data_IF_927286623578
#
_entry.id   IF_927286623578
#
_cell.length_a   1.000
_cell.length_b   1.000
_cell.length_c   1.000
_cell.angle_alpha   90.00
_cell.angle_beta   90.00
_cell.angle_gamma   90.00
#
_symmetry.space_group_name_H-M   'P 1'
#
loop_
_entity.id
_entity.type
_entity.pdbx_description
1 polymer ?
#
# COMPACT_ATOMS: atom_id res chain seq x y z
N UNK A 1 -14.24 -27.89 -13.53
CA UNK A 1 -15.51 -27.84 -13.27
C UNK A 1 -16.14 -28.42 -12.14
N UNK A 2 -15.61 -27.96 -11.16
CA UNK A 2 -16.08 -29.16 -9.34
C UNK A 2 -15.90 -28.24 -8.90
N UNK A 3 -16.14 -26.96 -8.45
CA UNK A 3 -16.16 -26.36 -7.49
C UNK A 3 -17.28 -25.64 -6.75
N UNK A 4 -18.66 -25.99 -7.48
CA UNK A 4 -19.98 -25.96 -6.99
C UNK A 4 -20.57 -26.66 -5.63
N UNK A 5 -20.68 -26.90 -4.73
CA UNK A 5 -20.67 -27.49 -3.84
C UNK A 5 -20.39 -27.68 -2.36
N UNK A 6 -19.80 -25.99 -2.10
CA UNK A 6 -19.75 -25.38 -0.80
C UNK A 6 -21.16 -24.46 -0.99
N UNK A 7 -22.15 -24.78 -0.19
CA UNK A 7 -23.32 -24.30 -0.32
C UNK A 7 -23.56 -22.99 -0.96
N UNK A 8 -23.90 -22.26 -1.94
CA UNK A 8 -24.58 -21.43 -2.28
C UNK A 8 -25.57 -20.79 -1.15
N UNK A 9 -25.44 -20.18 -0.23
CA UNK A 9 -26.59 -19.70 0.57
C UNK A 9 -27.63 -19.24 -0.27
N UNK A 10 -28.62 -20.05 -0.76
CA UNK A 10 -29.76 -19.41 -1.62
C UNK A 10 -30.30 -17.80 -1.45
N UNK A 11 -30.33 -17.36 -0.09
CA UNK A 11 -30.16 -16.02 0.23
C UNK A 11 -29.23 -15.14 -0.41
N UNK A 12 -28.17 -15.43 -0.75
CA UNK A 12 -26.86 -14.57 -1.10
C UNK A 12 -26.62 -14.79 -2.67
N UNK A 13 -27.66 -14.41 -2.98
CA UNK A 13 -27.72 -14.25 -4.22
C UNK A 13 -28.57 -13.13 -5.42
N UNK A 14 -27.97 -12.89 -6.10
CA UNK A 14 -28.80 -11.10 -6.75
C UNK A 14 -27.96 -9.62 -5.94
N UNK A 15 -28.47 -8.76 -6.12
CA UNK A 15 -28.53 -7.35 -5.43
C UNK A 15 -27.86 -7.64 -3.73
N UNK A 16 -28.20 -8.45 -3.13
CA UNK A 16 -27.07 -8.86 -1.80
C UNK A 16 -25.91 -8.48 -1.88
N UNK A 17 -25.56 -9.84 -2.42
CA UNK A 17 -23.99 -10.24 -3.17
C UNK A 17 -23.50 -9.10 -3.20
N UNK A 18 -23.99 -7.90 -4.39
CA UNK A 18 -23.33 -7.11 -5.18
C UNK A 18 -23.40 -6.11 -3.90
N UNK A 19 -24.24 -5.59 -3.07
CA UNK A 19 -24.30 -4.73 -2.32
C UNK A 19 -22.78 -5.37 -0.97
N UNK A 20 -23.02 -6.66 -0.42
CA UNK A 20 -22.03 -6.78 0.67
C UNK A 20 -20.49 -6.73 -0.13
N UNK A 21 -20.10 -7.29 -1.32
CA UNK A 21 -18.92 -7.26 -1.91
C UNK A 21 -18.56 -5.54 -2.14
N UNK A 22 -19.55 -4.63 -2.80
CA UNK A 22 -18.91 -3.22 -2.85
C UNK A 22 -19.13 -2.60 -1.30
N UNK A 23 -19.57 -2.96 -0.52
CA UNK A 23 -19.37 -2.69 1.19
C UNK A 23 -17.90 -2.94 1.40
N UNK A 24 -17.54 -4.49 0.83
CA UNK A 24 -16.28 -4.66 1.35
C UNK A 24 -15.34 -4.09 0.55
N UNK A 25 -15.28 -3.84 -0.46
CA UNK A 25 -14.42 -2.84 -1.44
C UNK A 25 -14.56 -1.73 -1.12
N UNK A 26 -15.11 -0.77 -0.90
CA UNK A 26 -15.24 0.22 -0.13
C UNK A 26 -13.66 1.16 0.40
N UNK A 27 -13.01 -0.12 1.55
CA UNK A 27 -12.20 0.90 2.19
C UNK A 27 -10.60 0.80 1.48
N UNK A 28 -10.97 -0.32 0.68
CA UNK A 28 -9.78 -0.77 -0.29
C UNK A 28 -10.04 -0.20 -1.32
N UNK A 29 -10.59 0.19 -1.99
CA UNK A 29 -10.45 0.26 -3.67
C UNK A 29 -11.08 2.11 -3.77
N UNK A 30 -11.54 2.77 -2.72
CA UNK A 30 -11.37 4.16 -2.70
C UNK A 30 -9.90 5.07 -2.49
N UNK A 31 -9.11 4.55 -1.70
CA UNK A 31 -7.36 4.98 -1.91
C UNK A 31 -7.17 4.62 -3.29
N UNK A 32 -7.17 3.84 -4.19
CA UNK A 32 -6.92 3.44 -5.30
C UNK A 32 -7.15 4.64 -6.25
N UNK A 33 -8.32 4.41 -6.43
CA UNK A 33 -9.57 4.86 -7.41
C UNK A 33 -9.07 6.82 -7.27
N UNK A 34 -8.51 7.19 -5.85
CA UNK A 34 -8.70 8.72 -5.85
C UNK A 34 -7.19 9.08 -6.52
N UNK A 35 -5.87 7.96 -6.17
CA UNK A 35 -4.66 8.10 -6.61
C UNK A 35 -4.78 7.79 -8.02
N UNK A 36 -5.75 7.17 -8.70
CA UNK A 36 -6.00 6.95 -10.15
C UNK A 36 -6.24 8.33 -10.90
N UNK A 37 -7.44 8.74 -9.94
CA UNK A 37 -8.04 10.14 -10.50
C UNK A 37 -6.95 11.44 -10.66
N UNK A 38 -6.16 11.15 -9.40
CA UNK A 38 -5.49 12.18 -8.96
C UNK A 38 -4.08 11.82 -10.33
N UNK A 39 -3.33 10.72 -10.37
CA UNK A 39 -2.63 11.04 -11.47
C UNK A 39 -2.76 10.54 -13.04
N UNK A 40 -4.15 10.78 -13.61
CA UNK A 40 -4.79 10.92 -14.72
C UNK A 40 -4.96 12.77 -14.55
N UNK A 41 -5.26 13.74 -13.83
CA UNK A 41 -5.38 14.80 -13.67
C UNK A 41 -3.87 15.51 -13.65
N UNK A 42 -2.63 15.10 -13.43
CA UNK A 42 -1.38 15.47 -13.54
C UNK A 42 -1.04 15.27 -15.03
N UNK A 43 -1.84 14.22 -15.67
CA UNK A 43 -0.95 14.04 -17.02
C UNK A 43 -0.61 12.39 -17.27
N UNK A 44 -0.72 12.13 -16.05
CA UNK A 44 0.68 10.79 -16.12
C UNK A 44 -0.86 9.86 -15.67
N UNK A 45 -1.46 8.69 -17.20
CA UNK A 45 -2.60 8.06 -17.63
C UNK A 45 -2.38 6.93 -17.42
N UNK A 46 -1.10 6.67 -17.69
CA UNK A 46 -0.51 4.88 -17.45
C UNK A 46 -0.17 4.08 -16.34
N UNK A 47 -0.95 4.75 -15.24
CA UNK A 47 -0.53 4.26 -13.77
C UNK A 47 -1.14 2.74 -13.44
N UNK A 48 0.16 2.27 -12.20
CA UNK A 48 -0.56 0.53 -12.14
C UNK A 48 -1.91 0.92 -11.45
N UNK A 49 -2.74 2.42 -10.38
CA UNK A 49 -3.66 2.94 -10.16
C UNK A 49 -4.98 2.71 -11.01
N UNK A 50 -4.72 3.26 -12.59
CA UNK A 50 -5.54 3.37 -13.03
C UNK A 50 -6.08 1.63 -13.49
N UNK A 51 -5.05 0.92 -14.04
CA UNK A 51 -5.12 -0.50 -14.35
C UNK A 51 -5.85 -1.18 -13.50
N UNK A 52 -4.98 -1.23 -12.22
CA UNK A 52 -6.31 -1.78 -11.10
C UNK A 52 -7.59 -0.95 -10.88
N UNK A 53 -7.64 -0.13 -10.77
CA UNK A 53 -9.29 0.53 -11.19
C UNK A 53 -9.90 -0.12 -12.28
N UNK A 54 -9.46 0.21 -13.16
CA UNK A 54 -10.01 -0.48 -14.27
C UNK A 54 -10.06 -2.32 -14.28
N UNK A 55 -9.47 -2.76 -13.88
CA UNK A 55 -9.69 -4.34 -13.62
C UNK A 55 -10.40 -4.22 -12.81
N UNK A 56 -10.58 -3.84 -11.61
CA UNK A 56 -11.27 -4.03 -10.41
C UNK A 56 -12.57 -3.44 -11.38
N UNK A 57 -13.48 -2.54 -11.63
CA UNK A 57 -14.43 -1.84 -12.18
C UNK A 57 -14.93 -3.07 -13.24
N UNK A 58 -14.10 -4.12 -14.38
CA UNK A 58 -14.33 -4.91 -15.01
C UNK A 58 -15.10 -6.27 -14.72
N UNK A 59 -13.95 -6.69 -13.65
CA UNK A 59 -14.33 -7.55 -12.83
C UNK A 59 -15.94 -7.07 -12.14
N UNK A 60 -16.00 -6.38 -11.82
CA UNK A 60 -17.51 -5.84 -10.96
C UNK A 60 -18.49 -5.89 -12.27
N UNK A 61 -18.41 -5.17 -13.73
CA UNK A 61 -19.19 -5.07 -14.69
C UNK A 61 -19.22 -6.98 -15.16
N UNK A 62 -18.80 -7.78 -15.21
CA UNK A 62 -18.48 -9.43 -15.73
C UNK A 62 -19.18 -10.33 -14.30
N UNK A 63 -19.47 -9.39 -13.33
CA UNK A 63 -20.15 -10.38 -12.31
C UNK A 63 -19.01 -10.97 -11.43
N UNK A 64 -17.87 -10.47 -11.89
CA UNK A 64 -16.91 -11.76 -10.81
C UNK A 64 -16.25 -10.58 -9.32
N UNK A 65 -16.88 -10.28 -8.80
CA UNK A 65 -16.96 -9.26 -7.75
C UNK A 65 -15.82 -9.55 -6.90
N UNK A 66 -15.68 -11.15 -5.93
CA UNK A 66 -14.39 -11.65 -5.44
C UNK A 66 -13.51 -10.82 -5.84
N UNK A 67 -12.90 -11.37 -6.99
CA UNK A 67 -11.77 -11.01 -7.80
C UNK A 67 -11.68 -9.38 -7.69
N UNK A 68 -12.89 -8.28 -8.62
CA UNK A 68 -12.67 -7.26 -8.25
C UNK A 68 -11.97 -6.90 -7.11
N UNK A 69 -12.56 -7.21 -5.95
CA UNK A 69 -12.11 -6.75 -4.31
C UNK A 69 -10.68 -7.36 -4.15
N UNK A 70 -10.73 -8.58 -4.39
CA UNK A 70 -8.77 -9.29 -3.93
C UNK A 70 -8.25 -8.43 -4.39
N UNK A 71 -7.86 -7.85 -5.95
CA UNK A 71 -6.95 -7.26 -6.53
C UNK A 71 -6.67 -5.65 -5.35
N UNK A 72 -7.42 -5.15 -4.92
CA UNK A 72 -7.37 -3.94 -4.10
C UNK A 72 -7.06 -3.91 -2.67
N UNK A 73 -7.49 -5.57 -2.29
CA UNK A 73 -7.14 -5.81 -0.87
C UNK A 73 -5.54 -5.95 -0.78
N UNK A 74 -4.99 -7.17 -1.68
CA UNK A 74 -3.94 -7.65 -1.90
C UNK A 74 -3.02 -6.02 -2.29
N UNK A 75 -3.05 -5.63 -2.89
CA UNK A 75 -2.64 -3.95 -3.18
C UNK A 75 -2.20 -2.96 -1.94
N UNK A 76 -3.59 -2.88 -1.28
CA UNK A 76 -3.48 -1.97 -0.50
C UNK A 76 -2.51 -2.47 1.08
N UNK A 77 -2.51 -4.20 0.99
CA UNK A 77 -1.57 -4.70 2.15
C UNK A 77 -0.36 -4.82 2.15
N UNK A 78 -0.25 -5.03 0.53
CA UNK A 78 1.66 -4.93 -0.04
C UNK A 78 1.79 -3.65 0.66
N UNK A 79 0.96 -2.71 0.02
CA UNK A 79 1.26 -1.53 0.27
C UNK A 79 1.84 -0.69 1.73
N UNK A 80 0.86 -1.29 2.27
CA UNK A 80 1.25 -1.78 4.15
C UNK A 80 2.75 -2.01 4.33
N UNK A 81 3.08 -3.39 4.13
CA UNK A 81 3.51 -3.98 4.40
C UNK A 81 5.28 -3.23 3.37
N UNK A 82 5.29 -2.74 2.35
CA UNK A 82 6.25 -1.84 1.53
C UNK A 82 6.43 -0.61 2.32
N UNK A 83 5.42 0.28 3.11
CA UNK A 83 5.19 1.61 3.74
C UNK A 83 6.23 0.90 5.17
N UNK A 84 5.81 -0.62 5.63
CA UNK A 84 6.60 -0.95 6.93
C UNK A 84 8.15 -1.19 6.83
N UNK A 85 8.23 -1.91 5.88
CA UNK A 85 10.01 -2.04 5.20
C UNK A 85 10.29 -0.79 5.11
N UNK A 86 10.20 0.09 4.44
CA UNK A 86 10.58 1.47 4.52
C UNK A 86 11.20 2.21 5.63
N UNK A 87 10.00 2.32 6.30
CA UNK A 87 9.85 2.79 7.41
C UNK A 87 11.43 2.20 8.48
N UNK A 88 11.06 0.95 8.59
CA UNK A 88 12.35 0.05 9.37
C UNK A 88 13.74 0.02 8.84
N UNK A 89 13.58 0.30 7.36
CA UNK A 89 14.68 0.29 6.95
C UNK A 89 15.89 1.77 7.10
N UNK A 90 14.44 2.82 7.33
CA UNK A 90 15.16 4.41 7.00
C UNK A 90 15.63 4.35 8.68
N UNK A 91 14.64 3.63 9.82
CA UNK A 91 15.19 4.16 11.03
C UNK A 91 16.62 3.57 11.05
N UNK A 92 17.14 2.27 10.74
CA UNK A 92 17.97 1.76 10.76
C UNK A 92 19.46 2.53 10.54
N UNK A 93 19.26 2.89 9.51
CA UNK A 93 20.19 4.14 8.80
C UNK A 93 19.65 5.00 9.49
N UNK A 94 19.38 5.77 10.14
CA UNK A 94 18.95 7.08 11.56
C UNK A 94 20.29 6.77 12.49
N UNK A 95 19.90 5.18 13.10
CA UNK A 95 20.57 4.88 14.29
C UNK A 95 22.30 4.77 13.93
N UNK A 96 22.24 4.17 12.67
CA UNK A 96 23.84 4.29 11.92
C UNK A 96 24.37 6.07 12.43
N UNK A 97 23.28 6.64 11.71
CA UNK A 97 24.40 8.44 11.85
C UNK A 97 24.03 8.87 12.85
N UNK A 98 23.25 8.23 13.89
CA UNK A 98 23.36 9.09 15.02
C UNK A 98 24.58 8.63 16.22
N UNK A 99 25.70 7.72 15.37
CA UNK A 99 26.86 7.48 15.94
C UNK A 99 27.86 8.37 15.93
N UNK A 100 27.44 9.33 14.92
CA UNK A 100 28.92 10.25 14.65
C UNK A 100 29.16 11.12 15.75
N UNK A 101 30.12 11.03 16.32
CA UNK A 101 30.27 11.45 17.20
C UNK A 101 30.81 13.51 16.78
N UNK A 102 29.39 14.35 17.97
CA UNK A 102 29.57 16.04 16.93
C UNK A 102 30.84 16.72 17.70
N UNK A 103 32.10 16.05 18.36
CA UNK A 103 33.51 16.38 18.98
C UNK A 103 34.08 15.35 19.05
N UNK A 104 35.42 15.50 18.73
CA UNK A 104 36.84 15.15 18.83
C UNK A 104 37.81 16.08 20.35
N UNK A 105 38.20 15.11 20.80
CA UNK A 105 39.31 15.63 21.91
C UNK A 105 39.83 15.35 21.47
N UNK A 106 41.51 16.26 20.90
CA UNK A 106 42.72 15.94 20.21
C UNK A 106 43.61 16.48 21.58
N UNK A 107 45.06 15.88 21.36
CA UNK A 107 45.78 16.21 22.61
C UNK A 107 46.77 16.94 21.71
N UNK A 108 47.17 18.33 21.88
CA UNK A 108 48.34 18.78 21.74
C UNK A 108 49.22 19.81 22.61
N UNK A 109 50.10 20.07 22.76
CA UNK A 109 51.09 21.24 23.31
C UNK A 109 50.54 20.81 24.34
N UNK A 110 50.56 18.97 25.24
CA UNK A 110 49.87 18.87 26.78
C UNK A 110 49.19 19.24 27.29
N UNK A 111 47.85 19.97 26.34
CA UNK A 111 46.54 20.42 26.79
C UNK A 111 45.89 19.46 25.90
N UNK A 112 44.57 19.66 26.49
CA UNK A 112 43.45 18.48 25.35
C UNK A 112 42.74 19.47 24.95
N UNK A 113 42.56 19.77 23.63
CA UNK A 113 41.39 20.76 23.12
C UNK A 113 40.70 19.81 21.93
N UNK A 114 39.23 20.35 22.60
CA UNK A 114 38.06 20.20 22.04
C UNK A 114 38.02 20.36 20.52
N UNK A 115 37.92 20.01 19.45
CA UNK A 115 37.55 20.22 18.18
C UNK A 115 36.21 19.67 17.61
N UNK A 116 35.75 20.48 16.63
CA UNK A 116 34.35 20.26 15.98
C UNK A 116 35.08 19.48 14.67
N UNK A 117 34.92 18.39 13.74
CA UNK A 117 35.62 17.96 13.22
C UNK A 117 34.78 18.27 11.59
#
# INVERSE_FOLDING_TARGET
>A
MYFNYLGTFSWFTGLLEVVFYTVAWLPVGYPVLSHAISKIRTGDVFTEFLLMSMASVGAFYIGEYPEGVAVMLFYTVGELFQGAAVRRARSNIQSLLDIRPDVARVFRNGVYEIVHP
#
